data_IF_156313563887
#
_entry.id   IF_156313563887
#
_cell.length_a   1.000
_cell.length_b   1.000
_cell.length_c   1.000
_cell.angle_alpha   90.00
_cell.angle_beta   90.00
_cell.angle_gamma   90.00
#
_symmetry.space_group_name_H-M   'P 1'
#
loop_
_entity.id
_entity.type
_entity.pdbx_description
1 polymer ?
#
# COMPACT_ATOMS: atom_id res chain seq x y z
N UNK A 1 -8.96 7.76 12.36
CA UNK A 1 -9.43 8.35 11.85
C UNK A 1 -9.65 9.95 12.74
N UNK A 2 -9.01 10.69 12.66
CA UNK A 2 -9.19 12.11 13.66
C UNK A 2 -10.93 12.45 13.51
N UNK A 3 -11.82 12.58 14.26
CA UNK A 3 -13.00 13.17 13.97
C UNK A 3 -13.17 14.14 13.63
N UNK A 4 -14.80 14.57 12.69
CA UNK A 4 -14.63 16.39 12.36
C UNK A 4 -14.08 17.48 12.96
N UNK A 5 -14.70 17.03 14.49
CA UNK A 5 -14.42 17.99 15.38
C UNK A 5 -12.83 18.13 15.85
N UNK A 6 -11.66 16.88 16.01
CA UNK A 6 -10.75 17.06 16.19
C UNK A 6 -9.81 17.54 14.80
N UNK A 7 -10.31 17.52 13.41
CA UNK A 7 -9.85 18.04 11.99
C UNK A 7 -10.58 19.66 12.46
N UNK A 8 -11.44 20.40 12.78
CA UNK A 8 -11.52 21.48 12.90
C UNK A 8 -10.79 21.91 14.12
N UNK A 9 -10.74 21.30 15.79
CA UNK A 9 -9.06 22.03 16.48
C UNK A 9 -7.82 22.09 15.78
N UNK A 10 -7.71 20.58 14.81
CA UNK A 10 -6.64 20.93 14.17
C UNK A 10 -6.11 21.81 13.12
N UNK A 11 -7.36 22.62 12.35
CA UNK A 11 -7.28 23.63 11.65
C UNK A 11 -7.33 24.77 11.98
N UNK A 12 -7.92 24.62 13.63
CA UNK A 12 -8.17 26.41 14.55
C UNK A 12 -6.22 26.44 14.58
N UNK A 13 -5.85 25.08 15.57
CA UNK A 13 -4.59 25.28 15.48
C UNK A 13 -3.50 25.68 14.46
N UNK A 14 -3.85 24.98 13.26
CA UNK A 14 -2.70 25.25 12.16
C UNK A 14 -3.12 27.05 11.42
N UNK A 15 -4.69 27.53 11.51
CA UNK A 15 -4.51 28.85 11.37
C UNK A 15 -5.02 30.36 12.14
N UNK A 16 -3.92 29.85 13.26
CA UNK A 16 -4.14 30.90 14.17
C UNK A 16 -4.01 32.15 13.61
N UNK A 17 -4.31 33.39 13.66
CA UNK A 17 -3.95 34.72 12.94
C UNK A 17 -2.89 35.30 13.39
N UNK A 18 -2.07 34.31 14.58
CA UNK A 18 -0.72 35.00 14.84
C UNK A 18 0.37 33.80 14.16
N UNK A 19 -0.18 33.08 13.18
CA UNK A 19 0.54 32.74 12.28
C UNK A 19 0.93 32.74 10.57
N UNK A 20 0.53 34.27 10.90
CA UNK A 20 0.48 34.84 9.36
C UNK A 20 2.18 34.70 9.13
N UNK A 21 2.44 33.94 7.72
CA UNK A 21 3.55 34.14 6.88
C UNK A 21 3.99 35.75 6.99
N UNK A 22 5.24 36.03 7.87
CA UNK A 22 5.45 37.12 7.38
C UNK A 22 6.05 37.75 5.80
N UNK A 23 4.75 38.43 5.53
CA UNK A 23 5.13 39.28 3.71
C UNK A 23 6.85 39.88 3.76
N UNK A 24 7.38 38.92 2.77
CA UNK A 24 7.88 39.85 1.56
C UNK A 24 8.11 38.71 0.76
N UNK A 25 7.94 39.66 -0.38
CA UNK A 25 8.01 38.74 -1.73
C UNK A 25 10.05 38.83 -2.21
N UNK A 26 9.79 37.25 -2.87
CA UNK A 26 11.27 37.38 -2.71
C UNK A 26 11.52 37.74 -4.52
N UNK A 27 11.74 39.22 -4.29
CA UNK A 27 11.79 39.25 -5.98
C UNK A 27 12.48 39.09 -6.73
N UNK A 28 13.52 38.58 -6.54
CA UNK A 28 14.92 37.98 -6.82
C UNK A 28 15.23 36.65 -6.84
N UNK A 29 14.31 35.90 -6.45
CA UNK A 29 14.60 34.25 -6.84
C UNK A 29 14.61 33.65 -8.10
N UNK A 30 15.48 32.87 -8.95
CA UNK A 30 15.03 32.82 -10.21
C UNK A 30 14.35 31.61 -9.85
N UNK A 31 12.86 31.27 -11.12
CA UNK A 31 12.14 30.56 -11.10
C UNK A 31 12.30 30.00 -12.43
N UNK A 32 11.47 28.57 -12.32
CA UNK A 32 11.68 27.38 -13.29
C UNK A 32 10.21 27.43 -14.22
N UNK A 33 10.20 27.42 -14.94
CA UNK A 33 8.45 27.31 -15.68
C UNK A 33 8.29 25.75 -15.42
N UNK A 34 7.20 25.41 -15.04
CA UNK A 34 6.58 23.97 -14.58
C UNK A 34 5.45 23.90 -15.48
N UNK A 35 4.96 23.18 -16.12
CA UNK A 35 4.04 22.86 -17.48
C UNK A 35 3.33 21.70 -16.83
N UNK A 36 2.11 22.19 -16.37
CA UNK A 36 1.50 21.46 -15.69
C UNK A 36 0.18 21.04 -16.87
N UNK A 37 -0.43 19.83 -17.71
CA UNK A 37 -1.27 19.23 -17.82
C UNK A 37 -2.78 18.18 -17.83
N UNK A 38 -2.00 17.80 -16.38
CA UNK A 38 -2.63 16.92 -15.71
C UNK A 38 -3.42 17.25 -14.17
N UNK A 39 -3.28 16.30 -13.04
CA UNK A 39 -3.95 17.14 -12.06
C UNK A 39 -3.78 18.62 -11.21
N UNK A 40 -2.32 18.99 -11.72
CA UNK A 40 -1.75 20.06 -11.26
C UNK A 40 -2.24 21.33 -11.41
N UNK A 41 -3.45 21.36 -13.00
CA UNK A 41 -4.04 22.27 -13.17
C UNK A 41 -5.15 22.72 -12.17
N UNK A 42 -5.69 22.03 -11.52
CA UNK A 42 -6.41 22.27 -10.40
C UNK A 42 -5.70 23.42 -9.34
N UNK A 43 -5.99 24.43 -9.22
CA UNK A 43 -5.39 25.62 -8.18
C UNK A 43 -5.23 25.04 -6.82
N UNK A 44 -6.36 24.76 -6.51
CA UNK A 44 -6.09 24.06 -4.98
C UNK A 44 -5.27 23.31 -4.84
N UNK A 45 -5.46 22.00 -5.30
CA UNK A 45 -4.28 20.69 -5.45
C UNK A 45 -3.03 21.94 -6.10
N UNK A 46 -2.46 22.37 -6.58
CA UNK A 46 -1.39 23.18 -6.73
C UNK A 46 -1.28 23.95 -5.41
N UNK A 47 -2.10 24.58 -4.99
CA UNK A 47 -1.29 25.58 -4.02
C UNK A 47 -1.50 24.79 -2.78
N UNK A 48 -1.74 23.74 -2.61
CA UNK A 48 -1.32 23.14 -1.25
C UNK A 48 0.11 22.08 -1.81
N UNK A 49 0.16 21.88 -3.08
CA UNK A 49 2.25 21.11 -2.79
C UNK A 49 2.75 22.01 -3.17
N UNK A 50 3.00 23.10 -3.42
CA UNK A 50 3.63 24.34 -3.90
C UNK A 50 2.90 25.62 -3.45
N UNK A 51 2.85 26.55 -2.19
CA UNK A 51 2.52 27.49 -1.63
C UNK A 51 3.09 28.40 -2.91
N UNK A 52 3.89 28.86 -2.97
CA UNK A 52 4.71 29.37 -3.10
C UNK A 52 4.83 30.21 -4.87
N UNK A 53 4.48 28.95 -5.42
CA UNK A 53 3.95 28.80 -7.07
C UNK A 53 3.08 30.13 -7.46
N UNK A 54 3.33 30.45 -8.50
CA UNK A 54 2.53 31.96 -9.81
C UNK A 54 2.13 31.60 -10.84
N UNK A 55 0.45 31.18 -10.95
CA UNK A 55 0.40 31.13 -12.33
C UNK A 55 1.33 32.12 -13.23
N UNK A 56 1.82 31.27 -14.24
CA UNK A 56 2.48 32.28 -15.35
C UNK A 56 1.42 32.46 -16.99
N UNK A 57 1.00 31.67 -17.38
CA UNK A 57 0.24 31.24 -18.58
C UNK A 57 -0.99 30.28 -18.83
N UNK A 58 -1.46 30.22 -19.73
CA UNK A 58 -1.79 29.05 -20.69
C UNK A 58 -1.01 28.92 -21.48
N UNK A 59 -1.29 27.71 -22.44
CA UNK A 59 -0.99 27.57 -23.79
C UNK A 59 -0.72 26.14 -24.44
N UNK A 60 -0.15 26.04 -25.10
CA UNK A 60 -0.68 24.36 -26.00
C UNK A 60 1.08 23.80 -26.46
N UNK A 61 1.08 22.85 -25.37
CA UNK A 61 2.51 22.05 -25.60
C UNK A 61 2.56 21.41 -26.77
N UNK A 62 3.56 21.86 -28.04
CA UNK A 62 3.67 21.71 -29.08
C UNK A 62 4.26 20.19 -29.11
N UNK A 63 3.71 19.66 -30.46
CA UNK A 63 4.45 18.29 -30.90
C UNK A 63 4.11 17.21 -29.64
N UNK A 64 3.10 17.08 -28.43
CA UNK A 64 2.25 15.99 -27.82
C UNK A 64 0.85 16.20 -27.75
N UNK A 65 0.75 14.74 -27.96
CA UNK A 65 -0.94 15.07 -27.63
C UNK A 65 -1.12 14.47 -25.95
N UNK A 66 -2.05 14.81 -25.45
CA UNK A 66 -3.20 14.29 -24.10
C UNK A 66 -3.56 13.04 -24.02
N UNK A 67 -2.66 12.38 -23.18
CA UNK A 67 -3.16 10.66 -22.83
C UNK A 67 -3.60 9.98 -21.44
N UNK A 68 -3.96 9.13 -21.18
CA UNK A 68 -4.21 8.82 -19.80
C UNK A 68 -4.06 7.00 -19.73
N UNK A 69 -3.25 6.77 -18.91
CA UNK A 69 -2.78 5.57 -18.50
C UNK A 69 -3.39 5.63 -17.07
N UNK A 70 -4.11 5.85 -16.60
CA UNK A 70 -4.72 5.80 -15.12
C UNK A 70 -4.86 7.03 -14.63
N UNK A 71 -3.72 7.87 -15.07
CA UNK A 71 -3.09 9.06 -15.30
C UNK A 71 -2.78 9.82 -16.16
N UNK A 72 -3.16 11.10 -15.89
CA UNK A 72 -2.55 12.15 -17.58
C UNK A 72 -0.88 12.08 -17.55
N UNK A 73 -0.80 11.79 -19.21
CA UNK A 73 0.52 12.18 -19.90
C UNK A 73 0.76 12.64 -20.79
N UNK A 74 1.76 13.04 -20.83
CA UNK A 74 2.44 13.20 -22.51
C UNK A 74 2.85 12.49 -23.72
N UNK A 75 2.15 12.25 -24.94
CA UNK A 75 2.48 10.99 -25.50
C UNK A 75 3.13 11.71 -26.65
N UNK A 76 4.68 11.94 -27.14
CA UNK A 76 5.07 12.70 -28.48
C UNK A 76 4.57 12.33 -29.77
N UNK A 77 3.76 13.45 -30.45
CA UNK A 77 3.20 13.35 -31.59
C UNK A 77 3.50 14.50 -32.43
N UNK A 78 3.83 14.82 -33.43
CA UNK A 78 4.57 15.74 -34.27
C UNK A 78 3.05 16.45 -34.77
N UNK A 79 2.22 17.68 -35.23
CA UNK A 79 1.51 18.59 -35.07
C UNK A 79 0.60 17.92 -34.30
N UNK A 80 0.73 17.41 -33.34
CA UNK A 80 -0.31 18.02 -31.90
C UNK A 80 -0.04 18.38 -31.33
N UNK A 81 -0.96 18.68 -29.97
CA UNK A 81 -0.93 19.58 -29.38
C UNK A 81 -1.74 19.26 -28.22
N UNK A 82 -1.14 19.34 -26.91
CA UNK A 82 -1.82 19.59 -25.24
C UNK A 82 -1.87 20.67 -24.29
N UNK A 83 -3.44 21.22 -23.99
CA UNK A 83 -3.85 22.11 -22.73
C UNK A 83 -2.57 22.10 -21.76
N UNK A 84 -1.88 23.44 -21.54
CA UNK A 84 -0.97 23.30 -20.22
C UNK A 84 -1.31 24.84 -19.27
N UNK A 85 -1.09 24.53 -18.13
CA UNK A 85 -1.39 25.79 -17.53
C UNK A 85 0.25 25.62 -16.65
N UNK A 86 0.67 26.90 -17.05
CA UNK A 86 2.44 27.41 -16.81
C UNK A 86 2.02 27.77 -15.69
N UNK A 87 3.65 27.22 -14.82
CA UNK A 87 3.51 27.20 -13.34
C UNK A 87 5.18 28.40 -13.02
N UNK A 88 5.24 29.60 -12.38
CA UNK A 88 6.37 29.73 -12.01
C UNK A 88 6.74 28.80 -10.76
N UNK A 89 7.38 28.19 -10.64
CA UNK A 89 8.34 27.62 -9.71
C UNK A 89 9.35 27.98 -8.83
N UNK A 90 9.60 28.14 -7.49
CA UNK A 90 10.48 28.22 -7.11
C UNK A 90 11.30 27.12 -6.08
N UNK A 91 13.10 27.14 -6.01
CA UNK A 91 13.54 26.17 -5.57
C UNK A 91 12.99 25.38 -4.82
N UNK A 92 11.69 25.58 -3.80
CA UNK A 92 11.15 24.74 -2.65
C UNK A 92 10.23 24.33 -3.14
N UNK A 93 9.58 24.71 -4.38
CA UNK A 93 8.17 24.16 -4.93
C UNK A 93 8.22 22.70 -5.36
N UNK A 94 9.92 23.07 -6.57
CA UNK A 94 10.37 21.91 -7.23
C UNK A 94 10.77 20.98 -6.19
N UNK A 95 11.36 20.95 -5.01
CA UNK A 95 12.10 19.65 -4.28
C UNK A 95 10.46 19.16 -3.61
N UNK A 96 9.23 19.85 -3.19
CA UNK A 96 8.09 19.15 -3.02
C UNK A 96 6.90 18.28 -4.02
N UNK A 97 7.14 19.33 -5.75
CA UNK A 97 6.86 18.23 -6.55
C UNK A 97 7.64 17.06 -7.06
N UNK A 98 8.56 16.83 -6.75
CA UNK A 98 9.37 15.82 -7.07
C UNK A 98 9.07 14.79 -5.88
N UNK A 99 8.36 14.82 -4.73
CA UNK A 99 8.26 14.16 -4.10
C UNK A 99 6.83 13.63 -4.27
N UNK A 100 6.12 14.47 -4.28
CA UNK A 100 4.71 14.05 -5.09
C UNK A 100 4.66 13.33 -6.66
N UNK A 101 5.18 13.68 -6.94
CA UNK A 101 5.48 12.87 -8.73
C UNK A 101 5.76 11.57 -8.74
N UNK A 102 6.85 11.07 -7.44
CA UNK A 102 7.57 9.99 -7.14
C UNK A 102 8.39 9.87 -8.47
N UNK A 103 9.26 10.99 -8.68
CA UNK A 103 10.02 11.55 -9.26
C UNK A 103 11.54 11.02 -8.92
N UNK A 104 12.46 9.68 -9.31
CA UNK A 104 12.61 9.87 -10.62
C UNK A 104 12.23 8.45 -11.25
N UNK A 105 11.07 7.84 -10.56
CA UNK A 105 10.93 6.21 -10.64
C UNK A 105 9.39 6.37 -11.40
N UNK A 106 8.85 7.14 -11.24
CA UNK A 106 6.60 7.07 -11.79
C UNK A 106 7.11 8.25 -13.30
N UNK A 107 7.55 9.45 -12.77
CA UNK A 107 7.65 10.36 -13.81
C UNK A 107 9.22 10.78 -14.26
N UNK A 108 8.88 10.96 -15.53
CA UNK A 108 10.85 12.02 -16.06
C UNK A 108 10.63 13.77 -16.17
N UNK A 109 11.30 14.21 -15.85
CA UNK A 109 11.73 15.31 -16.33
C UNK A 109 11.72 15.71 -17.78
N UNK A 110 11.18 16.06 -18.67
CA UNK A 110 11.27 17.06 -19.65
C UNK A 110 11.52 18.23 -20.10
N UNK A 111 11.81 18.78 -21.05
CA UNK A 111 11.49 20.19 -21.37
C UNK A 111 10.82 19.66 -22.52
N UNK A 112 9.63 20.75 -22.50
CA UNK A 112 8.81 20.95 -23.24
C UNK A 112 8.56 22.74 -23.92
N UNK A 113 8.20 22.55 -25.28
CA UNK A 113 7.45 23.84 -25.77
C UNK A 113 6.41 24.02 -25.49
N UNK A 114 5.93 25.32 -25.37
CA UNK A 114 4.61 25.65 -24.86
C UNK A 114 3.95 27.33 -25.76
N UNK A 115 3.24 26.76 -26.65
CA UNK A 115 2.67 27.76 -27.25
C UNK A 115 1.63 28.53 -26.21
N UNK A 116 2.16 29.92 -25.81
CA UNK A 116 1.43 30.74 -25.15
C UNK A 116 1.27 32.14 -25.87
N UNK A 117 -0.25 31.98 -26.17
CA UNK A 117 -0.37 33.20 -27.68
C UNK A 117 0.65 33.07 -28.89
N UNK A 118 1.63 34.38 -28.86
CA UNK A 118 2.17 34.60 -30.07
C UNK A 118 3.89 34.06 -29.71
N UNK A 119 4.22 33.53 -28.59
CA UNK A 119 5.28 33.54 -28.09
C UNK A 119 5.46 31.61 -27.51
N UNK A 120 6.98 31.00 -27.70
CA UNK A 120 7.11 29.80 -27.20
C UNK A 120 7.66 29.92 -25.96
N UNK A 121 7.52 28.92 -24.73
CA UNK A 121 7.68 29.20 -23.47
C UNK A 121 8.38 27.73 -23.46
N UNK A 122 9.62 27.65 -22.84
CA UNK A 122 9.76 26.15 -22.92
C UNK A 122 10.22 25.52 -21.02
N UNK A 123 9.67 25.06 -21.40
CA UNK A 123 9.26 24.74 -19.61
C UNK A 123 9.71 23.49 -19.05
N UNK A 124 10.09 22.79 -17.38
CA UNK A 124 9.75 21.33 -17.27
C UNK A 124 8.25 20.67 -17.51
N UNK A 125 8.34 19.37 -17.78
CA UNK A 125 7.30 18.40 -17.78
C UNK A 125 7.41 17.28 -17.03
N UNK A 126 6.63 16.74 -16.38
CA UNK A 126 6.90 15.31 -15.48
C UNK A 126 5.65 14.44 -16.52
N UNK A 127 6.38 13.59 -17.05
CA UNK A 127 6.24 12.64 -18.08
C UNK A 127 6.11 11.22 -17.46
N UNK A 128 5.24 10.57 -17.73
CA UNK A 128 5.01 8.89 -17.36
C UNK A 128 6.27 7.90 -18.03
N UNK A 129 7.19 7.37 -17.06
CA UNK A 129 8.43 6.76 -18.45
C UNK A 129 8.14 5.86 -19.09
N UNK A 130 6.96 5.04 -18.87
CA UNK A 130 6.41 4.20 -19.82
C UNK A 130 4.73 4.48 -20.27
N UNK A 131 4.33 5.40 -21.15
CA UNK A 131 3.17 6.14 -21.79
C UNK A 131 2.52 5.52 -23.04
N UNK A 132 2.77 4.02 -23.22
CA UNK A 132 2.60 3.44 -24.58
C UNK A 132 1.14 2.81 -24.25
N UNK A 133 0.76 2.50 -22.93
CA UNK A 133 -0.72 2.01 -22.68
C UNK A 133 -1.51 3.21 -22.47
N UNK A 134 -2.87 2.55 -23.04
CA UNK A 134 -3.94 3.47 -22.92
C UNK A 134 -4.88 2.59 -21.68
N UNK A 135 -5.58 3.61 -21.03
CA UNK A 135 -5.91 3.08 -19.43
C UNK A 135 -7.17 4.43 -18.91
N UNK A 136 -8.14 3.78 -19.09
CA UNK A 136 -9.19 5.22 -18.50
C UNK A 136 -8.74 5.97 -16.79
N UNK A 137 -8.91 6.88 -16.87
CA UNK A 137 -8.51 7.21 -14.83
C UNK A 137 -9.70 6.88 -14.24
N UNK A 138 -9.74 6.99 -12.56
CA UNK A 138 -10.51 6.93 -12.06
C UNK A 138 -11.24 8.41 -12.52
N UNK A 139 -12.56 8.04 -12.02
CA UNK A 139 -14.11 9.53 -12.39
C UNK A 139 -13.28 10.66 -11.49
N UNK A 140 -13.36 10.38 -10.41
CA UNK A 140 -12.96 11.42 -9.13
C UNK A 140 -11.35 11.90 -9.53
N UNK A 141 -10.38 10.98 -10.36
CA UNK A 141 -8.77 12.08 -10.74
C UNK A 141 -9.64 12.35 -12.42
N UNK A 142 -10.29 12.01 -12.73
CA UNK A 142 -11.13 12.97 -14.35
C UNK A 142 -11.24 14.45 -13.78
N UNK A 143 -12.48 14.34 -12.87
CA UNK A 143 -12.96 15.52 -12.50
C UNK A 143 -12.16 16.33 -12.33
N UNK A 144 -11.06 15.71 -11.18
CA UNK A 144 -9.82 16.77 -10.56
C UNK A 144 -9.61 17.89 -11.72
N UNK A 145 -9.09 17.45 -12.98
CA UNK A 145 -8.66 17.75 -13.94
C UNK A 145 -9.37 18.48 -14.97
N UNK A 146 -10.49 18.05 -14.94
CA UNK A 146 -11.87 18.84 -15.75
C UNK A 146 -12.05 20.36 -14.97
N UNK A 147 -12.38 20.02 -13.71
CA UNK A 147 -12.42 21.32 -12.65
C UNK A 147 -11.40 22.65 -12.85
N UNK A 148 -10.07 21.92 -12.79
CA UNK A 148 -9.03 22.43 -13.19
C UNK A 148 -8.41 23.14 -14.85
N UNK A 149 -9.48 22.53 -15.21
CA UNK A 149 -9.32 23.22 -16.85
C UNK A 149 -10.87 24.18 -17.23
N UNK A 150 -11.72 23.75 -16.72
CA UNK A 150 -13.14 24.80 -16.36
C UNK A 150 -12.39 26.17 -15.61
N UNK A 151 -11.98 25.98 -14.62
CA UNK A 151 -11.00 26.76 -13.53
C UNK A 151 -9.95 27.70 -13.99
N UNK A 152 -9.22 27.51 -14.84
CA UNK A 152 -8.22 27.96 -16.08
C UNK A 152 -8.50 28.57 -17.11
N UNK A 153 -10.05 28.26 -18.03
CA UNK A 153 -10.29 28.40 -19.10
C UNK A 153 -9.33 27.62 -20.10
N UNK A 154 -9.22 25.86 -20.09
CA UNK A 154 -8.53 25.61 -20.98
C UNK A 154 -9.81 25.09 -21.75
N UNK A 155 -9.47 24.38 -23.02
CA UNK A 155 -10.46 23.84 -23.51
C UNK A 155 -10.41 22.28 -23.53
N UNK A 156 -11.69 21.59 -22.91
CA UNK A 156 -12.61 20.52 -22.06
C UNK A 156 -12.26 19.97 -23.29
N UNK A 157 -12.26 19.70 -25.13
CA UNK A 157 -12.41 18.67 -26.13
C UNK A 157 -11.13 18.28 -25.69
N UNK A 158 -10.36 18.89 -25.58
CA UNK A 158 -8.73 17.88 -25.78
C UNK A 158 -8.65 16.62 -24.50
N UNK A 159 -9.37 16.82 -23.48
CA UNK A 159 -9.09 16.32 -22.00
C UNK A 159 -10.66 15.24 -22.26
N UNK A 160 -11.37 15.25 -22.96
CA UNK A 160 -12.72 14.50 -23.42
C UNK A 160 -12.12 13.89 -24.39
N UNK A 161 -11.41 14.46 -25.75
CA UNK A 161 -10.77 13.29 -26.56
C UNK A 161 -9.87 12.28 -26.09
N UNK A 162 -8.98 12.87 -25.14
CA UNK A 162 -7.98 12.20 -24.16
C UNK A 162 -9.09 10.59 -23.41
N UNK A 163 -9.72 11.17 -23.00
CA UNK A 163 -10.72 10.19 -22.00
C UNK A 163 -11.44 8.69 -23.21
N UNK A 164 -12.17 9.77 -24.25
CA UNK A 164 -12.66 8.65 -25.31
C UNK A 164 -11.78 7.67 -25.94
N UNK A 165 -10.34 8.45 -26.08
CA UNK A 165 -9.47 7.83 -26.82
C UNK A 165 -8.96 6.27 -26.02
N UNK A 166 -8.77 6.79 -24.44
CA UNK A 166 -8.14 5.41 -23.75
C UNK A 166 -9.40 4.84 -23.30
N UNK A 167 -10.66 4.99 -23.43
CA UNK A 167 -12.09 4.32 -23.11
C UNK A 167 -11.86 3.00 -24.61
N UNK A 168 -11.91 3.88 -25.97
CA UNK A 168 -11.92 2.94 -26.75
C UNK A 168 -10.79 1.89 -27.15
N UNK A 169 -9.39 2.22 -26.84
CA UNK A 169 -8.49 1.43 -27.14
C UNK A 169 -8.35 0.08 -25.46
N UNK A 170 -9.00 1.10 -24.49
CA UNK A 170 -9.56 -0.11 -23.30
C UNK A 170 -10.66 -0.99 -24.20
N UNK A 171 -11.84 -0.55 -24.84
CA UNK A 171 -12.70 -1.64 -25.81
C UNK A 171 -12.23 -2.77 -26.54
N UNK A 172 -11.20 -1.45 -27.64
CA UNK A 172 -10.47 -2.56 -28.28
C UNK A 172 -9.87 -3.59 -27.80
N UNK A 173 -8.92 -3.56 -26.91
CA UNK A 173 -8.05 -4.19 -25.89
C UNK A 173 -9.27 -5.73 -25.51
N UNK A 174 -10.24 -5.03 -24.86
CA UNK A 174 -10.83 -5.71 -24.32
C UNK A 174 -11.95 -7.03 -25.66
N UNK A 175 -12.02 -6.67 -26.17
CA UNK A 175 -12.77 -7.10 -27.94
C UNK A 175 -11.71 -7.45 -28.25
N UNK A 176 -10.24 -7.34 -28.50
CA UNK A 176 -9.37 -7.98 -29.00
C UNK A 176 -9.03 -9.96 -27.95
N UNK A 177 -9.38 -8.90 -26.72
CA UNK A 177 -9.35 -9.85 -25.67
C UNK A 177 -10.41 -10.90 -25.92
N UNK A 178 -11.22 -10.54 -25.97
CA UNK A 178 -13.25 -10.99 -26.06
C UNK A 178 -13.09 -11.96 -27.33
N UNK A 179 -13.01 -11.34 -28.26
CA UNK A 179 -12.72 -12.73 -29.65
C UNK A 179 -11.54 -13.04 -29.33
N UNK A 180 -10.63 -13.00 -29.02
CA UNK A 180 -9.57 -14.08 -28.42
C UNK A 180 -10.17 -14.94 -27.92
N UNK A 181 -10.99 -14.66 -26.78
CA UNK A 181 -11.42 -15.47 -25.68
C UNK A 181 -12.72 -15.77 -25.85
N UNK A 182 -13.53 -16.00 -27.58
CA UNK A 182 -14.77 -15.96 -28.08
C UNK A 182 -14.53 -17.29 -29.14
N UNK A 183 -13.73 -17.55 -29.54
CA UNK A 183 -13.54 -18.76 -30.78
C UNK A 183 -11.98 -19.48 -30.02
N UNK A 184 -11.79 -19.06 -29.22
CA UNK A 184 -10.44 -20.35 -28.40
C UNK A 184 -11.20 -21.03 -27.23
N UNK A 185 -11.85 -20.22 -26.49
CA UNK A 185 -12.25 -20.86 -25.01
C UNK A 185 -13.54 -21.51 -24.52
N UNK A 186 -14.56 -21.58 -25.27
CA UNK A 186 -15.74 -22.27 -24.47
C UNK A 186 -15.22 -23.81 -24.81
N UNK A 187 -14.64 -24.42 -25.94
CA UNK A 187 -15.08 -25.80 -25.47
C UNK A 187 -13.46 -26.46 -25.14
N UNK A 188 -12.18 -25.19 -25.45
CA UNK A 188 -11.14 -25.55 -24.95
C UNK A 188 -10.86 -24.84 -23.12
N UNK A 189 -11.58 -23.71 -22.32
CA UNK A 189 -11.53 -24.07 -21.14
C UNK A 189 -12.27 -25.63 -20.61
N UNK A 190 -13.05 -25.41 -21.06
CA UNK A 190 -14.17 -26.74 -20.63
C UNK A 190 -13.37 -27.74 -20.50
N UNK A 191 -12.41 -28.00 -21.51
CA UNK A 191 -11.18 -29.42 -21.55
C UNK A 191 -9.78 -29.18 -20.34
N UNK A 192 -9.51 -27.88 -19.95
CA UNK A 192 -8.87 -27.47 -19.49
C UNK A 192 -8.79 -27.68 -17.60
N UNK A 193 -10.00 -28.18 -17.20
CA UNK A 193 -10.44 -28.57 -15.87
C UNK A 193 -9.19 -29.41 -15.42
N UNK A 194 -8.49 -29.16 -15.39
CA UNK A 194 -7.06 -29.98 -14.60
C UNK A 194 -6.24 -29.71 -15.74
N UNK A 195 -4.88 -28.73 -15.59
CA UNK A 195 -3.56 -29.60 -15.77
C UNK A 195 -2.49 -28.61 -15.27
N UNK A 196 -1.67 -29.12 -14.78
CA UNK A 196 -0.25 -28.64 -14.58
C UNK A 196 0.53 -28.15 -15.25
N UNK A 197 -0.18 -27.15 -16.45
CA UNK A 197 0.98 -26.70 -17.15
C UNK A 197 1.43 -25.52 -16.57
N UNK A 198 2.89 -25.27 -17.21
CA UNK A 198 3.22 -24.06 -16.86
C UNK A 198 3.13 -23.36 -17.46
N UNK A 199 2.71 -23.23 -18.90
CA UNK A 199 2.31 -22.05 -19.85
C UNK A 199 1.00 -21.01 -19.42
N UNK A 200 0.34 -22.16 -19.10
CA UNK A 200 -1.57 -21.50 -18.27
C UNK A 200 -1.28 -20.82 -17.19
N UNK A 201 -0.16 -21.51 -16.32
CA UNK A 201 0.35 -20.58 -14.86
C UNK A 201 0.96 -19.65 -15.17
N UNK A 202 1.36 -19.55 -15.84
CA UNK A 202 2.44 -17.92 -16.47
C UNK A 202 1.60 -17.10 -16.83
N UNK A 203 0.82 -17.92 -17.57
CA UNK A 203 -0.21 -16.73 -18.54
C UNK A 203 -1.39 -15.73 -17.28
N UNK A 204 -1.78 -16.96 -16.88
CA UNK A 204 -2.56 -16.80 -15.52
C UNK A 204 -2.04 -15.56 -14.26
N UNK A 205 -0.87 -16.02 -14.14
CA UNK A 205 -0.56 -14.98 -13.39
C UNK A 205 0.02 -13.69 -13.74
N UNK A 206 0.80 -13.91 -14.67
CA UNK A 206 1.18 -12.81 -15.45
C UNK A 206 0.06 -11.52 -15.97
N UNK A 207 -0.94 -12.39 -16.07
CA UNK A 207 -2.63 -11.13 -16.16
C UNK A 207 -2.72 -10.28 -14.96
N UNK A 208 -2.58 -11.23 -13.41
CA UNK A 208 -3.24 -10.93 -12.15
C UNK A 208 -2.16 -9.71 -11.65
N UNK A 209 -0.45 -10.04 -11.88
CA UNK A 209 0.28 -8.80 -11.73
C UNK A 209 -0.02 -7.58 -11.97
N UNK A 210 -0.24 -7.73 -13.55
CA UNK A 210 -0.60 -6.44 -14.35
C UNK A 210 -1.17 -5.95 -13.85
N UNK A 211 -2.59 -6.45 -13.82
CA UNK A 211 -3.94 -5.89 -13.30
C UNK A 211 -3.62 -5.32 -11.66
N UNK A 212 -2.60 -5.76 -10.70
CA UNK A 212 -2.96 -5.45 -9.34
C UNK A 212 -1.54 -4.73 -9.02
N UNK A 213 -0.48 -4.78 -9.99
CA UNK A 213 0.87 -3.88 -9.62
C UNK A 213 0.45 -2.56 -10.99
N UNK A 214 0.14 -2.54 -11.87
CA UNK A 214 0.05 -1.88 -13.00
C UNK A 214 1.52 -1.09 -13.28
N UNK A 215 2.09 -2.12 -13.77
CA UNK A 215 3.76 -2.59 -14.42
C UNK A 215 3.17 -2.46 -15.43
N UNK A 216 3.93 -2.06 -16.20
CA UNK A 216 4.26 -2.46 -17.74
C UNK A 216 4.87 -4.31 -17.95
N UNK A 217 4.59 -4.87 -19.29
CA UNK A 217 4.84 -6.12 -19.76
C UNK A 217 5.80 -6.84 -19.12
N UNK A 218 5.29 -7.85 -17.66
CA UNK A 218 6.40 -8.58 -17.36
C UNK A 218 7.20 -9.21 -18.07
N UNK A 219 8.64 -9.34 -18.13
CA UNK A 219 9.75 -10.11 -19.21
C UNK A 219 9.14 -11.23 -18.53
N UNK A 220 9.11 -12.16 -20.17
CA UNK A 220 8.85 -13.77 -19.86
C UNK A 220 10.12 -14.01 -18.77
N UNK A 221 10.78 -14.11 -18.68
CA UNK A 221 12.10 -14.68 -17.47
C UNK A 221 11.66 -13.88 -15.72
N UNK A 222 10.57 -13.03 -15.47
CA UNK A 222 9.79 -12.48 -14.69
C UNK A 222 9.16 -13.56 -14.00
N UNK A 223 8.03 -13.74 -15.46
CA UNK A 223 6.97 -14.97 -15.24
C UNK A 223 7.26 -16.40 -14.77
N UNK A 224 8.01 -16.37 -15.43
CA UNK A 224 8.96 -17.69 -14.76
C UNK A 224 9.31 -17.89 -13.56
N UNK A 225 10.03 -17.38 -13.25
CA UNK A 225 10.54 -17.11 -11.74
C UNK A 225 9.16 -17.11 -10.91
N UNK A 226 7.94 -16.06 -11.40
CA UNK A 226 6.92 -16.01 -10.50
C UNK A 226 6.20 -17.65 -10.32
N UNK A 227 6.60 -18.49 -11.11
CA UNK A 227 5.85 -19.49 -11.86
C UNK A 227 6.53 -20.40 -11.05
N UNK A 228 8.22 -20.32 -11.03
CA UNK A 228 9.08 -21.28 -9.66
C UNK A 228 8.17 -20.70 -8.88
N UNK A 229 8.27 -19.73 -8.00
CA UNK A 229 7.69 -19.12 -6.62
C UNK A 229 6.66 -19.99 -6.39
N UNK A 230 5.93 -19.34 -6.74
CA UNK A 230 3.71 -20.01 -6.39
C UNK A 230 3.74 -20.80 -6.97
N UNK A 231 4.07 -21.71 -7.63
CA UNK A 231 3.78 -23.05 -9.01
C UNK A 231 2.40 -22.78 -9.59
N UNK A 232 1.47 -22.22 -9.09
CA UNK A 232 0.00 -22.48 -9.26
C UNK A 232 -0.40 -21.22 -9.50
N UNK A 233 -1.69 -20.55 -10.19
CA UNK A 233 -2.02 -18.99 -10.10
C UNK A 233 -2.84 -18.95 -8.90
N UNK A 234 -3.59 -20.17 -8.79
CA UNK A 234 -4.51 -19.49 -7.30
C UNK A 234 -3.49 -19.37 -5.98
N UNK A 235 -2.14 -20.15 -6.27
CA UNK A 235 -1.22 -19.49 -4.79
C UNK A 235 -0.74 -17.92 -5.35
N UNK A 236 -0.74 -17.55 -6.17
CA UNK A 236 -0.82 -16.06 -6.40
C UNK A 236 -1.67 -15.75 -5.93
N UNK A 237 -2.92 -15.76 -6.79
CA UNK A 237 -3.77 -15.20 -6.48
C UNK A 237 -4.05 -14.58 -4.53
N UNK A 238 -3.95 -16.06 -4.22
CA UNK A 238 -3.94 -15.90 -2.40
C UNK A 238 -3.28 -15.09 -1.91
N UNK A 239 -1.87 -14.69 -2.34
CA UNK A 239 -0.33 -14.34 -2.50
C UNK A 239 -1.20 -12.28 -2.81
N UNK A 240 -1.60 -12.55 -3.39
CA UNK A 240 -2.22 -10.67 -4.28
C UNK A 240 -2.96 -10.61 -3.05
N UNK A 241 -4.35 -11.05 -2.49
CA UNK A 241 -5.30 -10.98 -1.69
C UNK A 241 -4.42 -10.66 -0.42
N UNK A 242 -3.68 -11.30 0.13
CA UNK A 242 -3.02 -10.98 0.89
C UNK A 242 -2.30 -10.11 1.18
N UNK A 243 -1.40 -9.35 0.31
CA UNK A 243 -0.84 -8.46 0.06
C UNK A 243 -2.07 -7.30 -0.01
N UNK A 244 -3.00 -7.10 -0.47
CA UNK A 244 -4.05 -6.14 -0.53
C UNK A 244 -4.81 -5.79 0.75
N UNK A 245 -4.56 -7.14 1.69
CA UNK A 245 -5.39 -6.78 2.95
C UNK A 245 -4.40 -6.02 3.71
N UNK A 246 -2.93 -6.44 3.42
CA UNK A 246 -2.03 -5.88 4.55
C UNK A 246 -2.21 -4.47 4.61
N UNK A 247 -2.50 -3.70 3.13
CA UNK A 247 -2.25 -2.68 3.01
C UNK A 247 -3.77 -1.79 3.07
N UNK A 248 -4.59 -2.42 2.95
CA UNK A 248 -5.62 -1.43 3.90
C UNK A 248 -5.86 -1.34 5.00
N UNK A 249 -5.22 -2.45 6.02
CA UNK A 249 -4.80 -1.96 7.26
C UNK A 249 -4.07 -1.26 7.94
N UNK A 250 -3.06 -0.90 6.86
CA UNK A 250 -1.97 0.09 6.93
C UNK A 250 -0.84 -0.88 7.48
N UNK A 251 -0.44 -2.24 6.92
CA UNK A 251 0.37 -3.13 7.47
C UNK A 251 0.40 -3.44 8.81
N UNK A 252 -0.48 -3.07 9.58
CA UNK A 252 -0.32 -3.20 11.24
C UNK A 252 -0.30 -4.64 11.57
N UNK A 253 0.68 -4.61 12.11
CA UNK A 253 1.09 -6.27 12.82
C UNK A 253 0.99 -5.66 14.24
N UNK A 254 0.49 -7.17 15.54
CA UNK A 254 0.32 -6.83 16.81
C UNK A 254 1.09 -8.07 17.42
N UNK A 255 2.07 -7.67 17.81
CA UNK A 255 3.05 -8.55 18.80
C UNK A 255 2.25 -9.07 20.06
N UNK A 256 2.05 -10.14 20.54
CA UNK A 256 2.12 -10.32 22.04
C UNK A 256 3.25 -11.06 22.60
N UNK A 257 4.24 -11.58 22.04
CA UNK A 257 4.96 -12.39 22.09
C UNK A 257 6.61 -11.82 21.96
N UNK A 258 7.23 -12.96 21.51
CA UNK A 258 9.11 -12.64 21.46
C UNK A 258 9.07 -11.14 20.72
N UNK A 259 8.29 -11.21 19.88
CA UNK A 259 8.44 -9.70 18.91
C UNK A 259 7.79 -8.66 19.79
N UNK A 260 7.76 -8.68 20.86
CA UNK A 260 7.38 -7.10 21.56
C UNK A 260 9.07 -6.82 21.64
N UNK A 261 10.16 -7.85 21.51
CA UNK A 261 11.88 -7.20 21.82
C UNK A 261 12.21 -6.30 20.52
N UNK A 262 12.29 -5.36 20.64
CA UNK A 262 12.85 -4.31 19.65
C UNK A 262 14.46 -5.02 19.37
N UNK A 263 14.99 -5.62 19.69
CA UNK A 263 16.31 -6.10 19.28
C UNK A 263 15.81 -7.46 18.67
N UNK A 264 14.80 -8.20 18.78
CA UNK A 264 14.34 -9.46 18.23
C UNK A 264 13.58 -9.08 16.58
N UNK A 265 13.24 -7.65 16.96
CA UNK A 265 12.51 -7.36 15.74
C UNK A 265 13.51 -6.45 14.49
N UNK A 266 14.46 -5.63 15.52
CA UNK A 266 14.78 -5.78 14.68
C UNK A 266 16.27 -6.31 13.66
N UNK A 267 16.07 -7.59 14.06
CA UNK A 267 17.04 -8.81 13.50
C UNK A 267 15.92 -9.21 12.19
N UNK A 268 14.68 -9.76 12.30
CA UNK A 268 13.71 -10.10 12.16
C UNK A 268 12.88 -9.18 10.66
N UNK A 269 12.99 -7.88 11.12
CA UNK A 269 12.05 -7.55 10.25
C UNK A 269 12.97 -5.72 10.56
N UNK A 270 14.22 -5.57 9.93
CA UNK A 270 15.07 -4.28 10.00
C UNK A 270 14.13 -2.44 9.63
N UNK A 271 13.40 -3.41 8.37
CA UNK A 271 12.76 -1.79 7.97
C UNK A 271 11.17 -1.83 8.78
N UNK A 272 10.89 -2.25 9.86
CA UNK A 272 9.81 -2.07 10.64
C UNK A 272 9.56 -1.31 11.44
N UNK A 273 8.47 -0.75 11.87
CA UNK A 273 8.57 0.27 12.99
C UNK A 273 7.78 0.40 13.93
N UNK A 274 8.00 0.58 15.48
CA UNK A 274 6.89 0.75 16.09
C UNK A 274 5.97 1.48 15.81
N UNK A 275 4.72 1.29 16.08
CA UNK A 275 3.37 2.43 16.55
C UNK A 275 3.10 2.79 17.90
N UNK A 276 3.10 1.49 18.77
CA UNK A 276 2.21 2.00 19.89
C UNK A 276 1.87 0.85 20.78
N UNK A 277 1.32 0.65 22.29
CA UNK A 277 1.12 -0.16 22.50
C UNK A 277 -0.52 -0.54 23.21
N UNK A 278 -1.20 -1.69 22.62
CA UNK A 278 -2.44 -1.59 22.74
C UNK A 278 -2.81 -2.98 23.66
N UNK A 279 -4.23 -3.01 23.28
CA UNK A 279 -4.95 -4.20 23.72
C UNK A 279 -5.52 -5.19 22.98
N UNK A 280 -5.79 -6.37 22.67
CA UNK A 280 -6.59 -7.55 22.36
C UNK A 280 -7.69 -7.75 23.00
N UNK A 281 -9.05 -7.49 23.48
CA UNK A 281 -9.99 -7.44 24.21
C UNK A 281 -10.39 -9.23 23.78
N UNK A 282 -10.85 -9.68 25.03
CA UNK A 282 -11.37 -10.91 24.49
C UNK A 282 -10.57 -12.48 24.49
N UNK A 283 -9.48 -11.71 24.79
CA UNK A 283 -8.41 -13.00 24.47
C UNK A 283 -7.89 -12.73 25.98
N UNK A 284 -7.14 -14.28 26.00
CA UNK A 284 -5.93 -14.62 26.99
C UNK A 284 -4.51 -14.81 26.09
N UNK A 285 -3.79 -14.78 26.80
CA UNK A 285 -2.00 -15.42 26.37
C UNK A 285 -2.43 -16.72 27.45
N UNK A 286 -1.57 -17.98 26.10
CA UNK A 286 -1.42 -19.06 26.58
C UNK A 286 -0.35 -19.73 26.26
N UNK A 287 0.49 -20.80 26.88
CA UNK A 287 1.52 -21.25 26.19
C UNK A 287 1.59 -22.34 25.90
N UNK A 288 2.35 -22.86 24.73
CA UNK A 288 2.66 -24.24 24.44
C UNK A 288 3.90 -24.03 23.62
N UNK A 289 4.73 -24.46 24.66
CA UNK A 289 6.41 -23.84 24.32
C UNK A 289 6.63 -22.65 24.36
N UNK A 290 5.87 -21.85 22.95
CA UNK A 290 5.47 -20.84 22.68
C UNK A 290 4.46 -19.96 22.70
N UNK A 291 4.53 -18.72 22.77
CA UNK A 291 3.23 -17.99 23.38
C UNK A 291 2.03 -18.10 22.13
N UNK A 292 1.18 -17.98 22.28
CA UNK A 292 -0.03 -18.05 22.17
C UNK A 292 -1.25 -17.21 22.31
N UNK A 293 -2.05 -16.77 22.06
CA UNK A 293 -3.61 -15.94 22.22
C UNK A 293 -4.87 -17.30 21.84
N UNK A 294 -5.70 -17.07 23.16
CA UNK A 294 -7.16 -17.85 22.61
C UNK A 294 -7.90 -17.16 23.11
N UNK A 295 -8.81 -17.37 22.86
CA UNK A 295 -10.39 -16.68 23.24
C UNK A 295 -10.60 -16.66 24.50
N UNK A 296 -11.09 -15.80 25.49
CA UNK A 296 -11.41 -15.68 26.79
C UNK A 296 -12.01 -14.65 27.16
N UNK A 297 -13.39 -14.21 26.99
CA UNK A 297 -14.19 -13.55 27.52
C UNK A 297 -14.15 -12.41 28.94
N UNK A 298 -13.65 -10.65 27.83
CA UNK A 298 -13.47 -10.38 29.24
C UNK A 298 -12.31 -9.96 29.97
N UNK A 299 -11.45 -10.98 29.38
CA UNK A 299 -9.90 -10.68 29.41
C UNK A 299 -9.07 -10.05 28.66
N UNK A 300 -7.91 -9.13 28.73
CA UNK A 300 -7.12 -8.73 27.62
C UNK A 300 -5.95 -9.05 27.43
N UNK A 301 -5.34 -8.96 26.38
CA UNK A 301 -3.75 -9.21 26.44
C UNK A 301 -3.04 -7.75 25.80
N UNK A 302 -1.86 -7.65 26.29
CA UNK A 302 -1.50 -6.03 26.50
C UNK A 302 -0.62 -6.51 24.57
N UNK A 303 -0.48 -5.38 23.61
CA UNK A 303 0.46 -6.35 22.64
C UNK A 303 0.86 -4.50 22.12
N UNK A 304 2.25 -5.20 21.62
CA UNK A 304 3.20 -4.12 20.89
C UNK A 304 2.61 -4.01 18.99
N UNK A 305 2.25 -2.50 18.72
CA UNK A 305 1.92 -2.95 17.38
C UNK A 305 2.96 -2.03 16.72
N UNK A 306 3.20 -2.71 15.55
CA UNK A 306 4.40 -2.61 14.19
C UNK A 306 3.35 -2.27 13.01
N UNK A 307 4.26 -1.79 12.36
CA UNK A 307 4.27 -0.97 10.95
C UNK A 307 4.91 -1.79 10.59
N UNK A 308 4.24 -3.50 9.73
CA UNK A 308 5.69 -3.46 9.02
C UNK A 308 6.17 -3.22 7.53
N UNK A 309 7.33 -3.06 7.10
CA UNK A 309 7.36 -3.08 5.87
C UNK A 309 7.31 -4.15 4.80
N UNK A 310 6.98 -4.19 4.03
CA UNK A 310 6.53 -4.70 3.09
C UNK A 310 7.52 -6.17 2.54
N UNK A 311 8.53 -5.89 2.88
CA UNK A 311 9.91 -6.69 2.52
C UNK A 311 10.08 -7.52 3.93
N UNK A 312 9.92 -7.02 4.96
CA UNK A 312 9.99 -7.81 5.94
C UNK A 312 8.73 -8.90 6.35
N UNK A 313 7.79 -9.11 5.69
CA UNK A 313 7.10 -9.65 5.86
C UNK A 313 6.89 -11.08 5.81
N UNK A 314 7.85 -11.20 4.53
CA UNK A 314 8.89 -12.92 4.19
C UNK A 314 9.36 -13.32 5.18
N UNK A 315 9.97 -12.63 5.89
CA UNK A 315 11.04 -13.00 7.42
C UNK A 315 9.92 -13.39 8.31
N UNK A 316 9.34 -12.61 8.34
CA UNK A 316 7.85 -12.85 9.70
C UNK A 316 7.30 -14.25 9.17
N UNK A 317 7.17 -14.18 8.35
CA UNK A 317 6.17 -15.41 7.96
C UNK A 317 7.16 -17.23 8.03
N UNK A 318 8.67 -16.73 7.96
CA UNK A 318 8.86 -17.92 7.82
C UNK A 318 9.46 -17.74 9.61
N UNK A 319 9.59 -16.67 10.09
CA UNK A 319 10.13 -16.84 11.49
C UNK A 319 8.56 -17.54 12.71
N UNK A 320 7.65 -16.79 12.05
CA UNK A 320 6.22 -17.66 13.16
C UNK A 320 5.79 -19.03 12.05
N UNK A 321 6.89 -19.70 11.16
CA UNK A 321 6.23 -20.76 10.97
C UNK A 321 4.81 -21.10 9.70
N UNK A 322 4.60 -19.59 9.25
CA UNK A 322 2.93 -19.71 8.68
C UNK A 322 3.44 -20.29 7.51
N UNK A 323 2.59 -21.46 6.85
CA UNK A 323 1.58 -21.47 7.49
C UNK A 323 1.08 -22.48 8.60
N UNK A 324 2.14 -23.18 8.62
CA UNK A 324 2.13 -24.74 9.01
C UNK A 324 2.14 -24.60 10.52
N UNK A 325 2.62 -23.53 11.67
CA UNK A 325 2.89 -23.45 13.16
C UNK A 325 1.90 -22.63 13.46
N UNK A 326 2.20 -21.44 13.17
CA UNK A 326 0.87 -20.21 13.30
C UNK A 326 0.09 -19.76 11.88
N UNK A 327 -1.14 -19.57 12.06
CA UNK A 327 -2.37 -19.14 11.25
C UNK A 327 -2.26 -17.54 11.64
N UNK A 328 -2.56 -16.92 10.46
CA UNK A 328 -2.93 -15.26 10.53
C UNK A 328 -4.25 -14.79 10.63
N UNK A 329 -4.72 -14.04 11.67
CA UNK A 329 -6.08 -13.69 11.93
C UNK A 329 -5.96 -12.07 11.87
N UNK A 330 -7.20 -11.56 12.01
CA UNK A 330 -7.46 -10.38 11.87
C UNK A 330 -7.88 -9.82 13.33
N UNK A 331 -7.66 -8.94 14.08
CA UNK A 331 -8.10 -8.63 15.33
C UNK A 331 -8.07 -6.62 15.62
N UNK A 332 -9.25 -6.26 16.45
CA UNK A 332 -9.16 -5.06 16.71
C UNK A 332 -8.21 -4.90 17.48
N UNK A 333 -7.71 -3.89 17.70
CA UNK A 333 -6.67 -2.83 18.56
C UNK A 333 -7.00 -1.48 18.38
N UNK A 334 -6.91 -0.59 19.23
CA UNK A 334 -6.46 0.84 19.23
C UNK A 334 -5.27 1.50 19.18
N UNK A 335 -5.22 2.35 18.15
CA UNK A 335 -4.23 3.12 17.66
C UNK A 335 -4.67 4.64 17.93
N UNK A 336 -3.99 5.35 18.63
CA UNK A 336 -4.37 6.57 19.07
C UNK A 336 -5.90 6.71 19.44
N UNK A 337 -6.45 6.00 19.96
CA UNK A 337 -7.71 6.45 20.45
C UNK A 337 -8.78 5.40 19.56
N UNK A 338 -8.86 5.09 18.48
CA UNK A 338 -9.21 4.32 17.22
C UNK A 338 -9.12 2.80 16.52
N UNK A 339 -10.33 2.37 16.87
CA UNK A 339 -9.98 1.05 16.57
C UNK A 339 -9.65 0.94 14.82
N UNK A 340 -8.69 0.04 15.13
CA UNK A 340 -8.30 -0.58 13.94
C UNK A 340 -8.09 -2.46 13.84
N UNK A 341 -8.64 -2.47 12.40
CA UNK A 341 -7.83 -4.28 12.26
C UNK A 341 -6.24 -4.15 12.62
N UNK A 342 -5.71 -5.39 12.58
CA UNK A 342 -4.35 -5.96 12.70
C UNK A 342 -4.06 -6.95 12.49
N UNK A 343 -3.18 -7.57 11.71
CA UNK A 343 -3.06 -8.94 11.95
C UNK A 343 -2.60 -8.98 13.29
N UNK A 344 -2.49 -11.16 13.46
CA UNK A 344 -1.92 -11.27 14.65
C UNK A 344 -1.74 -12.88 13.90
N UNK A 345 -0.70 -13.57 14.75
CA UNK A 345 -0.27 -14.76 14.11
C UNK A 345 -0.73 -15.81 15.46
N UNK A 346 -1.60 -16.27 15.41
CA UNK A 346 -1.97 -17.31 16.58
C UNK A 346 -1.88 -19.11 15.86
N UNK A 347 -1.05 -19.83 17.14
CA UNK A 347 -0.60 -21.18 16.94
C UNK A 347 -1.76 -22.04 16.56
N UNK A 348 -1.94 -22.85 15.24
CA UNK A 348 -2.85 -23.21 14.61
C UNK A 348 -3.69 -24.69 16.00
N UNK A 349 -2.75 -25.42 16.81
CA UNK A 349 -3.73 -26.16 17.58
C UNK A 349 -2.61 -25.38 18.80
N UNK A 350 -3.52 -24.59 19.59
CA UNK A 350 -3.48 -23.70 20.83
C UNK A 350 -3.50 -24.82 21.85
N UNK A 351 -4.52 -25.78 21.78
CA UNK A 351 -4.91 -26.92 22.81
C UNK A 351 -3.97 -27.97 22.91
N UNK A 352 -3.57 -28.37 22.12
CA UNK A 352 -3.07 -29.92 21.56
C UNK A 352 -1.91 -30.58 22.34
N UNK A 353 -1.09 -28.93 22.96
CA UNK A 353 0.57 -29.35 23.63
C UNK A 353 0.67 -28.89 24.93
N UNK A 354 -0.36 -27.80 25.83
CA UNK A 354 0.01 -27.41 26.50
C UNK A 354 1.27 -27.25 27.25
N UNK A 355 2.06 -26.61 27.50
CA UNK A 355 3.30 -26.67 28.10
C UNK A 355 4.21 -24.92 28.63
N UNK A 356 4.76 -25.26 29.37
CA UNK A 356 5.51 -23.90 30.00
C UNK A 356 6.58 -23.49 28.36
N UNK A 357 7.31 -22.55 28.23
CA UNK A 357 7.99 -22.10 27.59
C UNK A 357 9.35 -22.45 27.63
N UNK A 358 10.79 -21.87 27.27
CA UNK A 358 11.77 -22.17 27.74
C UNK A 358 11.77 -20.86 29.17
N UNK A 359 12.87 -20.96 29.97
CA UNK A 359 13.07 -19.42 30.61
C UNK A 359 13.80 -18.85 30.32
N UNK A 360 14.41 -18.59 29.18
CA UNK A 360 15.54 -17.80 28.50
C UNK A 360 14.10 -17.08 26.84
N UNK A 361 13.32 -17.89 26.63
CA UNK A 361 11.82 -17.60 25.48
C UNK A 361 11.27 -16.68 26.79
N UNK A 362 10.81 -16.60 27.87
CA UNK A 362 10.01 -15.97 28.64
C UNK A 362 10.69 -14.30 28.95
N UNK A 363 12.08 -14.72 29.32
CA UNK A 363 12.86 -13.41 29.77
C UNK A 363 12.87 -12.36 28.54
N UNK A 364 12.96 -13.40 27.15
CA UNK A 364 12.76 -12.51 25.89
C UNK A 364 11.44 -11.94 25.76
N UNK A 365 10.50 -12.08 26.09
CA UNK A 365 9.22 -11.81 26.17
C UNK A 365 9.51 -10.61 27.06
N UNK A 366 9.82 -10.88 28.63
CA UNK A 366 9.33 -9.84 30.00
C UNK A 366 10.36 -8.49 29.40
N UNK A 367 11.20 -8.65 28.59
CA UNK A 367 12.16 -8.17 28.34
C UNK A 367 11.60 -6.68 27.45
N UNK A 368 10.91 -7.47 26.20
CA UNK A 368 9.84 -6.77 25.23
C UNK A 368 9.34 -5.53 26.27
N UNK A 369 8.42 -6.30 26.74
CA UNK A 369 7.37 -5.94 27.71
C UNK A 369 8.03 -4.17 28.30
N UNK A 370 9.46 -4.60 28.59
CA UNK A 370 9.84 -4.05 29.56
C UNK A 370 10.59 -2.72 28.71
N UNK A 371 10.77 -2.74 27.35
CA UNK A 371 10.95 -1.89 26.12
C UNK A 371 9.80 -0.91 26.07
N UNK A 372 8.42 -1.43 26.17
CA UNK A 372 7.45 -0.89 26.06
C UNK A 372 7.17 -0.15 27.60
N UNK A 373 7.02 -0.22 28.41
CA UNK A 373 6.11 -0.01 29.92
C UNK A 373 5.10 -1.03 30.07
N UNK A 374 5.35 -1.88 29.45
CA UNK A 374 4.05 -3.35 29.84
C UNK A 374 4.52 -3.90 30.71
N UNK A 375 3.18 -4.07 31.88
CA UNK A 375 3.26 -4.95 33.14
C UNK A 375 3.52 -6.62 32.63
N UNK A 376 4.69 -7.18 33.25
CA UNK A 376 4.86 -8.52 33.23
C UNK A 376 4.10 -9.68 34.13
N UNK A 377 2.95 -8.99 34.87
CA UNK A 377 2.20 -10.28 35.46
C UNK A 377 1.55 -10.93 34.37
N UNK A 378 1.03 -10.62 33.19
CA UNK A 378 -0.43 -11.24 32.59
C UNK A 378 0.96 -12.67 32.53
N UNK A 379 2.16 -12.27 31.91
CA UNK A 379 3.47 -13.43 31.63
C UNK A 379 3.15 -14.80 32.53
N UNK A 380 3.25 -14.22 33.84
CA UNK A 380 3.76 -14.96 35.23
C UNK A 380 2.55 -15.66 35.56
N UNK A 381 1.47 -15.29 35.58
CA UNK A 381 0.09 -16.27 35.07
C UNK A 381 -0.28 -16.85 34.53
N UNK A 382 -0.12 -16.71 32.65
CA UNK A 382 0.29 -18.03 32.01
C UNK A 382 1.20 -19.06 32.09
N UNK A 383 2.23 -18.46 32.37
CA UNK A 383 3.31 -19.44 32.40
C UNK A 383 3.05 -20.57 33.64
N UNK A 384 2.49 -19.79 34.87
CA UNK A 384 1.66 -20.69 35.99
C UNK A 384 0.78 -22.03 35.43
N UNK A 385 -0.12 -21.51 34.75
CA UNK A 385 -1.15 -21.70 34.00
C UNK A 385 -0.93 -22.98 33.47
N UNK A 386 0.23 -23.21 32.86
CA UNK A 386 0.79 -23.45 31.82
C UNK A 386 1.50 -25.37 32.59
N UNK A 387 2.21 -24.87 33.37
CA UNK A 387 2.95 -25.70 34.30
C UNK A 387 1.65 -26.54 34.97
N UNK A 388 0.86 -26.16 35.45
CA UNK A 388 -0.67 -26.78 36.14
C UNK A 388 -1.10 -27.54 35.12
N UNK A 389 -1.18 -27.11 33.65
CA UNK A 389 -2.21 -27.83 32.76
C UNK A 389 -1.17 -29.08 32.18
N UNK A 390 0.24 -28.65 32.01
CA UNK A 390 1.07 -29.63 31.49
C UNK A 390 0.99 -30.99 32.71
N UNK A 391 0.99 -30.49 33.75
CA UNK A 391 1.16 -31.73 35.31
C UNK A 391 -0.10 -32.39 35.12
N UNK A 392 -1.31 -32.07 34.77
CA UNK A 392 -2.78 -32.72 34.72
C UNK A 392 -2.82 -33.71 33.39
N UNK A 393 -2.84 -33.45 32.27
CA UNK A 393 -2.64 -34.16 30.83
C UNK A 393 -1.48 -35.43 31.62
N UNK A 394 -0.18 -34.81 31.85
CA UNK A 394 0.70 -36.40 32.45
C UNK A 394 -0.32 -37.89 33.55
N UNK A 395 -1.14 -36.97 34.23
CA UNK A 395 -1.90 -37.55 35.21
C UNK A 395 -2.51 -38.61 35.10
N UNK A 396 -3.63 -37.60 33.37
CA UNK A 396 -4.37 -38.27 32.98
C UNK A 396 -3.94 -40.02 31.82
N UNK A 397 -2.53 -39.40 31.22
CA UNK A 397 -2.35 -40.69 30.83
C UNK A 397 -1.69 -41.58 31.69
N UNK A 398 -1.39 -41.61 32.80
CA UNK A 398 -0.85 -42.82 33.82
C UNK A 398 -1.91 -43.31 34.30
N UNK A 399 -3.04 -42.86 33.88
CA UNK A 399 -4.63 -43.87 34.41
C UNK A 399 -4.73 -45.51 33.72
N UNK A 400 -4.44 -46.62 34.28
CA UNK A 400 -4.52 -47.93 33.20
C UNK A 400 -5.26 -47.95 32.62
N UNK A 401 -5.56 -48.55 31.20
CA UNK A 401 -6.54 -49.10 30.39
C UNK A 401 -7.53 -49.96 31.81
N UNK A 402 -8.46 -50.17 31.77
CA UNK A 402 -9.25 -51.34 32.57
C UNK A 402 -9.44 -52.15 31.87
N UNK A 403 -8.38 -53.35 31.78
CA UNK A 403 -8.73 -54.14 30.87
C UNK A 403 -10.46 -54.85 31.52
N UNK A 404 -11.36 -54.41 30.17
CA UNK A 404 -12.23 -55.92 29.70
C UNK A 404 -12.13 -57.21 29.02
#
# INVERSE_FOLDING_TARGET
MITDEEYDELMKLFFSPDNTPKEQPKKNEEYKIYVAYGSNINTEQMMFRCPDAEIYATGMVQDYELSFNKVATLQKKKGEEAPALLWKLYSSDERSLDKFEGYPHKYKKIAVDVKCQDKIVSGMAYVMVNSKDYNTPTEEYYQRIENGYIENGLPLEYLEQAYEKAEEMVCERIERDNSSISLFNREYLDSISNNDDIAVNAFRMGAMYQQYFNDNDLEAFEIMDMVKEYKTADRFEQALKEIELREQIGNLYCAYGSNMDLEQMKYRCPNSKVISTSYIEDYRLQFNQHATIVKDKGTKVPVVLWEIAPQDWRNLDRYEGYPSYYRKELVNVKVGGVERASLVYIMNKPDFAISPPTQAYLDGIKRGCKQHGIDTDYLDNAYADSIQKARQFQTRCKRPSKSR
#
